data_IF_773569830734
#
_entry.id   IF_773569830734
#
_cell.length_a   1.000
_cell.length_b   1.000
_cell.length_c   1.000
_cell.angle_alpha   90.00
_cell.angle_beta   90.00
_cell.angle_gamma   90.00
#
_symmetry.space_group_name_H-M   'P 1'
#
loop_
_entity.id
_entity.type
_entity.pdbx_description
1 polymer ?
#
# COMPACT_ATOMS: atom_id res chain seq x y z
N UNK A 1 3.98 -4.43 -9.40
CA UNK A 1 2.64 -3.55 -9.45
C UNK A 1 2.11 -3.10 -8.39
N UNK A 2 1.17 -2.20 -8.18
CA UNK A 2 0.68 -2.06 -7.68
C UNK A 2 -0.78 -1.24 -8.07
N UNK A 3 -2.00 -1.71 -7.59
CA UNK A 3 -3.51 -1.23 -7.59
C UNK A 3 -3.23 0.56 -6.33
N UNK A 4 -4.30 1.01 -6.51
CA UNK A 4 -4.42 1.90 -5.66
C UNK A 4 -5.84 2.62 -6.32
N UNK A 5 -6.90 2.71 -5.24
CA UNK A 5 -7.81 3.34 -5.23
C UNK A 5 -7.71 5.18 -4.90
N UNK A 6 -8.41 6.18 -5.63
CA UNK A 6 -8.15 7.03 -5.47
C UNK A 6 -9.40 8.15 -5.69
N UNK A 7 -9.43 9.38 -4.79
CA UNK A 7 -10.95 9.77 -5.24
C UNK A 7 -10.51 10.96 -6.63
N UNK A 8 -9.23 11.03 -6.51
CA UNK A 8 -8.42 12.00 -7.92
C UNK A 8 -7.50 11.71 -8.06
N UNK A 9 -6.79 11.25 -9.85
CA UNK A 9 -6.04 10.44 -10.00
C UNK A 9 -4.78 11.63 -10.07
N UNK A 10 -3.50 11.67 -9.66
CA UNK A 10 -2.18 12.18 -9.10
C UNK A 10 -2.08 13.54 -11.03
N UNK A 11 -2.38 12.33 -11.67
CA UNK A 11 -2.21 13.43 -12.78
C UNK A 11 -4.04 12.81 -14.43
N UNK A 12 -4.10 13.91 -15.60
CA UNK A 12 -5.08 13.82 -16.10
C UNK A 12 -4.25 13.28 -17.46
N UNK A 13 -2.84 13.12 -17.15
CA UNK A 13 -2.44 12.19 -18.87
C UNK A 13 -3.03 11.07 -18.33
N UNK A 14 -2.52 10.34 -19.46
CA UNK A 14 -3.28 8.95 -19.56
C UNK A 14 -1.84 7.74 -18.88
N UNK A 15 -0.51 8.44 -18.81
CA UNK A 15 0.61 7.32 -18.02
C UNK A 15 1.14 9.44 -17.20
N UNK A 16 1.92 8.73 -15.87
CA UNK A 16 2.89 10.01 -15.42
C UNK A 16 3.94 9.38 -14.94
N UNK A 17 4.71 9.52 -14.59
CA UNK A 17 5.92 9.25 -13.96
C UNK A 17 5.52 9.37 -11.97
N UNK A 18 5.32 8.34 -11.52
CA UNK A 18 5.34 8.19 -10.00
C UNK A 18 6.42 8.53 -9.25
N UNK A 19 6.28 9.91 -8.26
CA UNK A 19 7.26 9.81 -7.17
C UNK A 19 7.62 8.68 -6.07
N UNK A 20 8.41 9.04 -5.91
CA UNK A 20 9.32 7.87 -4.15
C UNK A 20 7.99 8.38 -2.91
N UNK A 21 7.39 8.42 -2.71
CA UNK A 21 6.70 8.49 -1.44
C UNK A 21 6.16 9.97 -0.86
N UNK A 22 7.17 10.46 -1.32
CA UNK A 22 6.83 12.47 -1.06
C UNK A 22 5.26 12.90 -1.59
N UNK A 23 4.44 12.89 -1.09
CA UNK A 23 3.05 13.27 -1.52
C UNK A 23 2.97 14.97 -1.89
N UNK A 24 3.74 15.70 -2.18
CA UNK A 24 3.84 17.00 -2.28
C UNK A 24 3.88 17.18 -4.14
N UNK A 25 4.00 16.59 -4.94
CA UNK A 25 4.72 17.37 -6.30
C UNK A 25 3.98 16.69 -7.25
N UNK A 26 3.67 17.12 -8.75
CA UNK A 26 2.87 16.53 -9.92
C UNK A 26 3.13 15.22 -10.13
N UNK A 27 4.28 14.46 -9.08
CA UNK A 27 4.39 12.73 -9.00
C UNK A 27 3.62 12.16 -8.29
N UNK A 28 2.56 12.36 -7.49
CA UNK A 28 1.70 11.79 -6.60
C UNK A 28 1.05 10.57 -7.38
N UNK A 29 0.48 9.76 -6.68
CA UNK A 29 -0.63 8.68 -7.13
C UNK A 29 -2.11 9.01 -7.20
N UNK A 30 -2.06 9.86 -6.35
CA UNK A 30 -3.65 10.55 -5.94
C UNK A 30 -3.58 11.92 -5.63
N UNK A 31 -3.91 12.63 -6.05
CA UNK A 31 -3.88 14.01 -6.04
C UNK A 31 -4.58 15.08 -4.99
N UNK A 32 -5.51 14.12 -4.33
CA UNK A 32 -6.41 14.80 -3.48
C UNK A 32 -5.62 13.98 -1.79
N UNK A 33 -4.45 13.43 -1.54
CA UNK A 33 -3.64 12.47 -0.79
C UNK A 33 -4.02 11.08 -0.15
N UNK A 34 -5.48 11.12 -0.05
CA UNK A 34 -5.70 9.69 0.10
C UNK A 34 -6.02 8.16 -0.92
N UNK A 35 -4.84 7.66 -0.54
CA UNK A 35 -4.90 6.12 -1.28
C UNK A 35 -4.96 5.19 -0.98
N UNK A 36 -6.00 4.31 -1.49
CA UNK A 36 -6.01 3.28 -0.87
C UNK A 36 -5.50 2.21 -1.61
N UNK A 37 -4.64 1.71 -0.68
CA UNK A 37 -3.89 0.21 -1.72
C UNK A 37 -4.96 -1.24 -2.09
N UNK A 38 -5.62 -1.30 -3.01
CA UNK A 38 -6.48 -2.20 -3.50
C UNK A 38 -6.09 -3.42 -3.74
N UNK A 39 -4.56 -3.77 -4.34
CA UNK A 39 -3.95 -5.24 -4.86
C UNK A 39 -2.28 -4.63 -5.21
N UNK A 40 -1.66 -5.96 -5.06
CA UNK A 40 -0.44 -5.65 -4.99
C UNK A 40 0.16 -7.05 -5.95
N UNK A 41 1.20 -6.92 -6.66
CA UNK A 41 1.62 -8.39 -7.26
C UNK A 41 3.53 -8.02 -7.18
N UNK A 42 4.29 -8.36 -6.80
CA UNK A 42 5.31 -8.72 -7.35
C UNK A 42 5.84 -10.06 -8.31
N UNK A 43 7.04 -10.17 -8.66
CA UNK A 43 7.90 -11.24 -9.15
C UNK A 43 7.51 -12.15 -8.22
N UNK A 44 7.60 -13.42 -8.85
CA UNK A 44 7.73 -14.64 -7.68
C UNK A 44 6.72 -14.97 -6.32
N UNK A 45 5.78 -13.79 -6.70
CA UNK A 45 5.06 -13.56 -5.21
C UNK A 45 4.18 -15.28 -5.50
N UNK A 46 3.48 -15.77 -4.67
CA UNK A 46 2.32 -16.28 -4.52
C UNK A 46 1.23 -15.50 -4.99
N UNK A 47 -0.08 -16.06 -5.83
CA UNK A 47 -1.38 -15.65 -6.25
C UNK A 47 -1.97 -15.60 -4.99
N UNK A 48 -2.31 -14.67 -4.40
CA UNK A 48 -3.29 -14.35 -3.17
C UNK A 48 -4.76 -14.48 -3.51
N UNK A 49 -5.56 -15.87 -2.77
CA UNK A 49 -7.18 -15.68 -3.15
C UNK A 49 -7.67 -14.81 -2.88
N UNK A 50 -8.09 -13.67 -3.41
CA UNK A 50 -8.97 -12.55 -2.97
C UNK A 50 -10.35 -12.97 -2.48
N UNK A 51 -10.74 -12.17 -1.45
CA UNK A 51 -12.48 -12.23 -0.78
C UNK A 51 -12.96 -12.09 -2.02
N UNK A 52 -14.96 -12.05 -1.84
CA UNK A 52 -15.25 -11.67 -2.96
C UNK A 52 -15.19 -10.73 -3.12
N UNK A 53 -14.82 -9.55 -3.02
CA UNK A 53 -14.10 -8.13 -3.64
C UNK A 53 -14.50 -7.03 -2.13
N UNK A 54 -13.83 -5.77 -3.25
CA UNK A 54 -13.62 -4.62 -2.37
C UNK A 54 -14.60 -3.76 -3.14
N UNK A 55 -14.98 -2.70 -2.77
CA UNK A 55 -16.37 -1.73 -2.68
C UNK A 55 -15.52 -0.24 -3.83
N UNK A 56 -15.76 -0.06 -4.92
CA UNK A 56 -15.88 1.20 -5.50
C UNK A 56 -16.63 1.95 -5.67
N UNK A 57 -16.38 3.49 -5.94
CA UNK A 57 -17.52 4.64 -6.28
C UNK A 57 -18.72 4.49 -5.23
N UNK A 58 -19.64 5.38 -6.11
CA UNK A 58 -21.18 5.43 -4.55
C UNK A 58 -20.91 5.81 -4.00
N UNK A 59 -20.77 5.20 -2.29
CA UNK A 59 -20.99 6.34 -1.26
C UNK A 59 -19.20 5.68 -0.89
N UNK A 60 -17.83 4.98 -1.61
CA UNK A 60 -16.90 5.09 -1.36
C UNK A 60 -15.58 6.01 -1.54
N UNK A 61 -14.45 6.46 -1.38
CA UNK A 61 -13.63 7.58 -1.23
C UNK A 61 -12.92 7.03 -2.50
N UNK A 62 -13.01 5.92 -3.86
CA UNK A 62 -12.65 5.31 -4.93
C UNK A 62 -13.59 5.57 -6.00
N UNK A 63 -13.48 6.77 -6.35
CA UNK A 63 -13.29 7.16 -7.36
C UNK A 63 -12.51 6.71 -9.09
N UNK A 64 -11.52 6.45 -8.94
CA UNK A 64 -10.46 6.35 -9.83
C UNK A 64 -9.91 5.11 -9.24
N UNK A 65 -9.13 4.29 -10.64
CA UNK A 65 -8.21 3.44 -10.50
C UNK A 65 -6.57 3.49 -11.07
N UNK A 66 -5.46 3.69 -10.30
CA UNK A 66 -4.54 4.00 -10.62
C UNK A 66 -3.59 2.69 -10.51
N UNK A 67 -3.09 2.34 -11.76
CA UNK A 67 -1.85 1.54 -11.62
C UNK A 67 -0.21 1.94 -11.69
N UNK A 68 0.56 1.37 -10.66
CA UNK A 68 1.59 2.04 -10.74
C UNK A 68 2.62 0.27 -11.05
N UNK A 69 3.36 0.64 -12.06
CA UNK A 69 4.17 -0.04 -12.74
C UNK A 69 5.59 0.29 -11.56
N UNK A 70 6.69 -0.79 -11.00
CA UNK A 70 7.87 -0.38 -10.98
C UNK A 70 9.21 -1.13 -11.36
N UNK A 71 9.75 -0.46 -11.77
CA UNK A 71 11.09 -1.03 -12.71
C UNK A 71 12.36 -0.43 -11.59
N UNK A 72 13.51 -1.40 -11.64
CA UNK A 72 14.10 -1.04 -10.34
C UNK A 72 15.46 -0.63 -10.11
N UNK A 73 15.87 0.31 -9.45
CA UNK A 73 17.61 0.41 -9.11
C UNK A 73 17.54 0.57 -7.77
N UNK A 74 18.67 1.15 -6.98
CA UNK A 74 19.19 0.26 -5.82
C UNK A 74 19.29 1.27 -4.54
N UNK A 75 19.59 0.95 -3.61
CA UNK A 75 20.42 1.45 -2.12
C UNK A 75 19.17 2.21 -1.47
N UNK A 76 19.06 2.75 0.00
CA UNK A 76 20.12 2.35 0.86
C UNK A 76 19.81 1.79 2.47
N UNK A 77 20.14 2.01 3.72
CA UNK A 77 20.44 1.62 4.58
C UNK A 77 19.12 2.59 6.03
N UNK A 78 18.69 1.51 6.76
CA UNK A 78 18.06 2.82 7.73
C UNK A 78 16.95 1.91 8.92
N UNK A 79 17.08 1.97 10.20
CA UNK A 79 16.37 0.95 11.02
C UNK A 79 15.05 1.70 10.98
N UNK A 80 13.93 1.10 11.28
CA UNK A 80 12.66 1.81 11.66
C UNK A 80 11.75 0.60 12.79
N UNK A 81 11.08 1.19 13.59
CA UNK A 81 9.73 0.57 14.35
C UNK A 81 8.53 1.22 14.83
N UNK A 82 7.89 0.54 14.65
CA UNK A 82 6.55 0.89 14.45
C UNK A 82 5.18 0.21 15.44
N UNK A 83 4.78 0.66 16.17
CA UNK A 83 3.68 0.09 17.09
C UNK A 83 2.54 1.30 17.96
N UNK A 84 1.25 0.50 17.44
CA UNK A 84 0.21 1.17 18.25
C UNK A 84 -0.44 0.48 19.11
N UNK A 85 -1.67 1.49 19.67
CA UNK A 85 -2.67 0.62 20.20
C UNK A 85 -4.17 0.63 19.61
N UNK A 86 -4.73 -1.03 19.80
CA UNK A 86 -5.87 -0.82 18.91
C UNK A 86 -7.66 -0.45 19.50
N UNK A 87 -8.02 0.52 19.71
CA UNK A 87 -9.49 0.43 20.26
C UNK A 87 -10.53 0.00 19.61
N UNK A 88 -10.61 -0.21 18.31
CA UNK A 88 -11.73 0.36 17.05
C UNK A 88 -12.46 -1.79 17.56
N UNK A 89 -13.64 -2.10 16.45
CA UNK A 89 -14.17 -3.60 16.48
C UNK A 89 -13.07 -4.52 15.87
N UNK A 90 -13.22 -5.12 16.31
CA UNK A 90 -12.42 -6.85 16.01
C UNK A 90 -12.03 -6.59 14.47
N UNK A 91 -10.87 -6.46 13.92
CA UNK A 91 -10.42 -7.02 12.35
C UNK A 91 -9.74 -8.02 12.22
N UNK A 92 -10.13 -8.49 11.30
CA UNK A 92 -9.75 -9.84 10.94
C UNK A 92 -8.57 -9.47 9.71
N UNK A 93 -7.69 -9.50 10.08
CA UNK A 93 -6.40 -9.90 9.29
C UNK A 93 -6.24 -10.70 8.18
N UNK A 94 -6.59 -10.71 6.85
CA UNK A 94 -6.33 -11.86 5.59
C UNK A 94 -4.94 -11.76 4.77
N UNK A 95 -4.47 -10.46 5.18
CA UNK A 95 -3.10 -10.46 4.45
C UNK A 95 -2.53 -9.24 4.90
N UNK A 96 -0.94 -9.58 4.46
CA UNK A 96 -0.31 -7.92 4.94
C UNK A 96 0.79 -8.14 3.93
N UNK A 97 1.04 -6.49 3.80
CA UNK A 97 2.63 -6.59 2.70
C UNK A 97 3.56 -5.42 3.24
N UNK A 98 4.70 -5.98 3.64
CA UNK A 98 5.82 -5.35 3.99
C UNK A 98 6.34 -4.28 2.90
N UNK A 99 6.46 -3.38 2.70
CA UNK A 99 7.22 -2.27 2.12
C UNK A 99 8.40 -2.15 2.59
N UNK A 100 9.56 -2.19 2.19
CA UNK A 100 11.00 -1.34 2.25
C UNK A 100 12.15 -1.42 0.98
N UNK A 101 12.81 -0.47 1.67
CA UNK A 101 13.76 -0.27 -0.24
C UNK A 101 14.42 -1.42 0.57
N UNK A 102 15.73 -1.26 -0.44
CA UNK A 102 16.84 -2.60 -0.72
C UNK A 102 17.19 -3.06 0.44
N UNK A 103 17.62 -2.65 1.85
CA UNK A 103 18.07 -2.97 2.95
C UNK A 103 17.09 -3.35 3.91
N UNK A 104 15.52 -3.54 3.75
CA UNK A 104 14.66 -3.95 4.63
C UNK A 104 14.64 -5.33 5.18
N UNK A 105 15.69 -5.55 5.67
CA UNK A 105 15.65 -7.30 6.34
C UNK A 105 14.23 -7.48 7.49
N UNK A 106 13.46 -7.90 7.21
CA UNK A 106 12.68 -7.69 7.93
C UNK A 106 12.19 -9.33 8.82
N UNK A 107 13.01 -8.78 10.25
CA UNK A 107 12.67 -9.85 11.23
C UNK A 107 11.14 -10.30 11.81
N UNK A 108 10.33 -11.06 11.02
CA UNK A 108 9.01 -11.42 11.34
C UNK A 108 8.89 -12.69 12.13
N UNK A 109 8.94 -12.45 13.60
CA UNK A 109 8.59 -13.62 14.30
C UNK A 109 7.60 -14.24 13.92
N UNK A 110 7.37 -15.25 14.00
CA UNK A 110 6.11 -16.54 14.03
C UNK A 110 4.96 -16.13 14.87
N UNK A 111 5.77 -15.37 16.36
CA UNK A 111 5.38 -14.57 17.06
C UNK A 111 4.33 -12.89 16.33
N UNK A 112 4.86 -12.80 15.76
CA UNK A 112 4.75 -11.33 15.17
C UNK A 112 3.27 -11.30 14.33
N UNK A 113 3.13 -12.88 13.32
CA UNK A 113 1.65 -13.41 12.81
C UNK A 113 0.62 -13.53 13.37
N UNK A 114 1.00 -13.76 14.73
CA UNK A 114 0.25 -14.41 15.71
C UNK A 114 -0.16 -13.19 16.73
N UNK A 115 0.59 -12.13 16.42
CA UNK A 115 0.26 -11.01 17.37
C UNK A 115 0.09 -9.67 16.10
N UNK A 116 -1.08 -9.87 15.14
CA UNK A 116 -1.25 -8.48 14.68
C UNK A 116 -2.28 -7.87 15.45
N UNK A 117 -1.39 -7.10 16.57
CA UNK A 117 -2.30 -5.50 17.12
C UNK A 117 -1.89 -4.45 16.18
N UNK A 118 -2.73 -4.73 14.60
CA UNK A 118 -3.06 -3.51 14.33
C UNK A 118 -1.71 -2.30 14.01
N UNK A 119 -0.87 -2.85 12.79
CA UNK A 119 -0.33 -1.60 12.13
C UNK A 119 -1.23 -0.57 11.46
N UNK A 120 -1.36 0.29 12.36
CA UNK A 120 -2.39 1.63 11.98
C UNK A 120 -1.56 2.85 11.13
N UNK A 121 -1.82 2.98 9.94
CA UNK A 121 -1.87 4.52 9.20
C UNK A 121 -2.53 4.88 10.01
N UNK A 122 -1.84 6.55 9.90
CA UNK A 122 -2.99 7.71 10.56
C UNK A 122 -3.66 8.60 8.95
#
# INVERSE_FOLDING_TARGET
MMVYGCGSPGSKRPYWKCGEMDDRSESSVCSDGERQIVYAWALDASDMKFPPGFRVSGSTRIKYIVIQLHYKDAFEEFHAETACQYTGKPIVALAYRTHSHNLGQSNLDEGFLNRFHSVCFN
#
